data_IF_348884900377
#
_entry.id   IF_348884900377
#
_cell.length_a   1.000
_cell.length_b   1.000
_cell.length_c   1.000
_cell.angle_alpha   90.00
_cell.angle_beta   90.00
_cell.angle_gamma   90.00
#
_symmetry.space_group_name_H-M   'P 1'
#
loop_
_entity.id
_entity.type
_entity.pdbx_description
1 polymer ?
#
# COMPACT_ATOMS: atom_id res chain seq x y z
N UNK A 1 -32.74 -8.94 -17.76
CA UNK A 1 -32.79 -8.08 -16.95
C UNK A 1 -32.90 -8.46 -15.57
N UNK A 2 -31.87 -7.90 -14.52
CA UNK A 2 -32.00 -7.91 -13.19
C UNK A 2 -30.52 -7.25 -13.39
N UNK A 3 -30.15 -6.03 -13.64
CA UNK A 3 -28.80 -5.65 -12.71
C UNK A 3 -28.98 -5.34 -11.49
N UNK A 4 -28.28 -6.17 -10.50
CA UNK A 4 -27.84 -5.61 -9.31
C UNK A 4 -27.05 -4.48 -9.22
N UNK A 5 -27.63 -3.57 -8.70
CA UNK A 5 -26.63 -2.25 -8.51
C UNK A 5 -26.27 -2.67 -6.98
N UNK A 6 -25.46 -1.80 -6.56
CA UNK A 6 -24.48 -2.11 -5.51
C UNK A 6 -25.07 -1.12 -4.27
N UNK A 7 -25.75 -1.47 -2.98
CA UNK A 7 -26.12 -0.68 -2.20
C UNK A 7 -25.96 0.09 -2.13
N UNK A 8 -26.61 1.46 -1.57
CA UNK A 8 -25.89 3.19 -1.02
C UNK A 8 -25.00 2.35 0.18
N UNK A 9 -24.11 3.14 0.46
CA UNK A 9 -23.42 3.20 1.63
C UNK A 9 -24.33 4.00 2.31
N UNK A 10 -24.45 4.15 4.00
CA UNK A 10 -25.00 5.29 4.99
C UNK A 10 -23.77 5.90 4.78
N UNK A 11 -24.63 7.27 4.90
CA UNK A 11 -23.54 8.60 5.15
C UNK A 11 -22.59 8.43 5.98
N UNK A 12 -21.34 8.53 5.86
CA UNK A 12 -20.10 8.73 6.93
C UNK A 12 -20.39 9.92 7.40
N UNK A 13 -20.75 10.33 8.77
CA UNK A 13 -20.95 11.77 9.10
C UNK A 13 -21.48 12.51 8.49
N UNK A 14 -22.86 12.22 7.52
CA UNK A 14 -23.60 13.13 6.92
C UNK A 14 -22.91 13.16 5.65
N UNK A 15 -21.48 12.45 5.22
CA UNK A 15 -21.02 12.21 4.10
C UNK A 15 -21.26 11.41 3.06
N UNK A 16 -21.56 11.26 1.72
CA UNK A 16 -20.81 10.05 1.27
C UNK A 16 -20.00 10.27 -0.06
N UNK A 17 -19.14 9.89 0.01
CA UNK A 17 -17.33 10.28 -1.03
C UNK A 17 -17.35 9.09 -1.89
N UNK A 18 -16.87 9.21 -3.37
CA UNK A 18 -16.38 8.88 -4.46
C UNK A 18 -15.60 9.45 -4.94
N UNK A 19 -14.30 8.35 -5.64
CA UNK A 19 -13.14 8.75 -6.20
C UNK A 19 -13.11 8.24 -7.62
N UNK A 20 -13.48 8.74 -8.85
CA UNK A 20 -13.97 8.17 -10.11
C UNK A 20 -13.06 8.94 -11.24
N UNK A 21 -13.15 8.49 -12.63
CA UNK A 21 -12.77 8.99 -13.80
C UNK A 21 -11.63 9.33 -13.61
N UNK A 22 -10.79 8.41 -13.44
CA UNK A 22 -9.16 8.60 -13.33
C UNK A 22 -8.43 9.09 -15.34
N UNK A 23 -8.12 10.26 -15.22
CA UNK A 23 -7.66 11.11 -16.64
C UNK A 23 -6.92 11.48 -16.52
N UNK A 24 -5.96 11.38 -17.88
CA UNK A 24 -4.46 11.76 -17.75
C UNK A 24 -5.11 13.24 -18.61
N UNK A 25 -4.11 13.81 -17.74
CA UNK A 25 -4.19 15.71 -17.88
C UNK A 25 -2.91 15.64 -18.48
N UNK A 26 -2.23 17.22 -19.23
CA UNK A 26 -0.99 17.10 -20.40
C UNK A 26 -0.21 16.15 -20.19
N UNK A 27 1.04 16.54 -21.15
CA UNK A 27 1.32 15.44 -22.11
C UNK A 27 2.94 16.11 -21.50
N UNK A 28 4.10 15.00 -21.89
CA UNK A 28 5.24 14.98 -21.18
C UNK A 28 5.67 14.62 -20.12
N UNK A 29 6.70 15.80 -19.44
CA UNK A 29 7.07 15.68 -18.16
C UNK A 29 6.18 16.33 -16.74
N UNK A 30 5.23 17.27 -17.31
CA UNK A 30 3.98 17.86 -16.76
C UNK A 30 2.74 16.92 -16.78
N UNK A 31 2.50 15.26 -17.17
CA UNK A 31 1.23 15.15 -17.43
C UNK A 31 1.10 14.31 -16.03
N UNK A 32 -0.30 14.19 -15.31
CA UNK A 32 -0.77 14.13 -14.26
C UNK A 32 -2.23 12.92 -14.51
N UNK A 33 -2.42 12.56 -13.61
CA UNK A 33 -3.56 11.62 -13.49
C UNK A 33 -4.50 12.23 -12.37
N UNK A 34 -5.49 12.95 -12.87
CA UNK A 34 -6.54 13.74 -11.78
C UNK A 34 -7.72 12.47 -11.83
N UNK A 35 -8.47 12.41 -10.72
CA UNK A 35 -9.69 11.96 -10.30
C UNK A 35 -10.45 12.56 -9.88
N UNK A 36 -11.64 12.33 -10.27
CA UNK A 36 -12.94 13.35 -10.40
C UNK A 36 -13.13 12.87 -8.74
N UNK A 37 -13.73 13.90 -7.57
CA UNK A 37 -13.85 13.60 -5.92
C UNK A 37 -15.64 14.15 -6.22
N UNK A 38 -16.51 12.93 -5.67
CA UNK A 38 -17.92 13.51 -5.89
C UNK A 38 -17.88 13.11 -4.36
N UNK A 39 -18.66 14.48 -3.78
CA UNK A 39 -19.12 14.47 -2.52
C UNK A 39 -20.62 14.61 -2.74
N UNK A 40 -21.14 14.07 -1.96
CA UNK A 40 -22.78 14.74 -1.24
C UNK A 40 -22.58 14.75 0.17
N UNK A 41 -22.97 15.66 0.42
CA UNK A 41 -23.41 16.11 1.98
C UNK A 41 -24.80 16.03 2.53
N UNK A 42 -25.19 15.42 3.25
CA UNK A 42 -26.65 15.90 3.93
C UNK A 42 -26.76 17.33 4.57
N UNK A 43 -28.29 17.62 5.24
CA UNK A 43 -28.74 18.94 5.82
C UNK A 43 -27.77 19.23 6.88
N UNK A 44 -27.22 18.06 7.47
CA UNK A 44 -26.59 18.11 9.45
C UNK A 44 -24.82 19.08 8.89
N UNK A 45 -24.62 19.41 7.40
CA UNK A 45 -23.12 20.03 7.21
C UNK A 45 -23.35 21.08 5.99
N UNK A 46 -23.85 22.05 7.13
CA UNK A 46 -23.95 23.61 6.34
C UNK A 46 -22.75 24.01 6.23
N UNK A 47 -21.60 23.45 6.40
CA UNK A 47 -20.01 23.76 5.93
C UNK A 47 -19.79 23.36 4.26
N UNK A 48 -20.82 22.85 3.52
CA UNK A 48 -21.48 22.54 2.27
C UNK A 48 -21.69 23.73 1.45
N UNK A 49 -21.89 24.37 0.59
CA UNK A 49 -22.07 25.19 -0.34
C UNK A 49 -23.46 24.92 -1.09
N UNK A 50 -22.93 23.37 -1.19
CA UNK A 50 -24.36 22.48 -2.23
C UNK A 50 -24.34 21.07 -1.59
N UNK A 51 -25.37 20.57 -1.77
CA UNK A 51 -25.76 19.14 -1.43
C UNK A 51 -24.76 17.87 -2.26
N UNK A 52 -24.82 18.18 -3.37
CA UNK A 52 -23.81 17.93 -4.70
C UNK A 52 -22.39 18.46 -5.02
N UNK A 53 -21.26 18.15 -4.28
CA UNK A 53 -20.01 18.89 -5.23
C UNK A 53 -19.42 17.62 -6.28
N UNK A 54 -18.73 18.37 -6.99
CA UNK A 54 -17.64 17.11 -8.16
C UNK A 54 -16.14 17.96 -8.80
N UNK A 55 -15.06 17.77 -7.52
CA UNK A 55 -14.24 18.69 -7.95
C UNK A 55 -12.94 17.53 -8.46
N UNK A 56 -11.83 18.29 -9.35
CA UNK A 56 -11.00 17.40 -9.77
C UNK A 56 -9.57 17.41 -8.89
N UNK A 57 -8.88 16.29 -8.43
CA UNK A 57 -8.04 15.84 -7.77
C UNK A 57 -6.77 15.39 -7.97
N UNK A 58 -5.79 15.76 -8.19
CA UNK A 58 -4.58 14.90 -8.67
C UNK A 58 -3.98 14.26 -7.14
N UNK A 59 -3.48 13.18 -7.21
CA UNK A 59 -2.26 12.14 -6.46
C UNK A 59 -1.48 13.51 -5.33
N UNK A 60 -1.06 14.57 -5.80
CA UNK A 60 -0.58 15.05 -4.95
C UNK A 60 -1.04 15.96 -4.00
N UNK A 61 -2.47 16.06 -4.70
CA UNK A 61 -3.76 16.79 -3.55
C UNK A 61 -4.03 16.63 -2.55
N UNK A 62 -3.95 14.59 -2.48
CA UNK A 62 -4.50 13.88 -1.73
C UNK A 62 -3.34 13.99 -0.43
N UNK A 63 -2.12 14.18 -1.16
CA UNK A 63 -0.56 14.25 -0.18
C UNK A 63 -0.81 15.44 0.65
N UNK A 64 -1.18 16.55 -0.03
CA UNK A 64 -1.17 17.77 0.56
C UNK A 64 -2.16 17.45 1.83
N UNK A 65 -3.23 17.13 1.37
CA UNK A 65 -4.44 17.06 2.41
C UNK A 65 -3.86 15.99 3.53
N UNK A 66 -3.02 15.11 3.03
CA UNK A 66 -2.66 13.75 4.68
C UNK A 66 -1.43 14.59 5.48
N UNK A 67 -0.77 15.14 4.39
CA UNK A 67 0.24 15.87 5.23
C UNK A 67 -0.22 17.08 6.26
N UNK A 68 -0.88 17.94 6.11
CA UNK A 68 -1.98 18.80 6.45
C UNK A 68 -3.12 18.29 7.64
N UNK A 69 -3.45 17.58 7.60
CA UNK A 69 -4.40 17.08 8.36
C UNK A 69 -3.34 15.93 9.34
N UNK A 70 -2.12 15.29 9.30
CA UNK A 70 -1.15 14.85 9.87
C UNK A 70 -0.74 15.99 10.78
N UNK A 71 -0.86 17.40 10.46
CA UNK A 71 0.02 18.76 11.45
C UNK A 71 -0.65 19.08 11.86
N UNK A 72 -2.57 19.57 11.76
CA UNK A 72 -3.35 19.62 12.35
C UNK A 72 -4.02 19.12 13.29
N UNK A 73 -4.03 17.74 13.25
CA UNK A 73 -4.43 16.76 14.27
C UNK A 73 -3.16 15.71 14.37
N UNK A 74 -2.32 16.38 15.39
CA UNK A 74 -1.22 15.67 16.04
C UNK A 74 -1.59 14.46 17.33
N UNK A 75 -1.56 13.41 16.87
CA UNK A 75 -1.81 12.17 17.44
C UNK A 75 -3.29 11.28 17.01
N UNK A 76 -3.88 11.50 16.00
CA UNK A 76 -4.78 11.02 15.18
C UNK A 76 -4.22 9.86 14.22
N UNK A 77 -4.64 8.78 13.96
CA UNK A 77 -3.92 7.81 13.84
C UNK A 77 -4.51 7.95 12.28
N UNK A 78 -3.91 8.41 11.22
CA UNK A 78 -4.58 8.22 9.85
C UNK A 78 -4.35 7.48 9.13
N UNK A 79 -5.32 7.51 8.05
CA UNK A 79 -5.18 6.38 7.21
C UNK A 79 -4.22 6.42 6.44
N UNK A 80 -3.42 5.45 6.05
CA UNK A 80 -2.45 5.38 4.97
C UNK A 80 -2.47 5.97 3.73
N UNK A 81 -2.05 6.84 2.66
CA UNK A 81 -2.19 7.17 2.00
C UNK A 81 -1.14 6.21 0.80
N UNK A 82 -1.92 5.72 -0.45
CA UNK A 82 -1.06 4.69 -1.25
C UNK A 82 -0.13 5.39 -1.58
N UNK A 83 1.15 4.49 -2.09
CA UNK A 83 2.43 5.13 -2.57
C UNK A 83 2.32 5.98 -3.99
N UNK A 84 3.70 7.01 -3.73
CA UNK A 84 4.11 7.23 -4.53
C UNK A 84 5.10 7.12 -5.91
N UNK A 85 4.53 6.02 -6.75
CA UNK A 85 4.91 5.21 -7.82
C UNK A 85 5.37 6.50 -8.74
N UNK A 86 6.65 6.21 -9.07
CA UNK A 86 7.37 7.09 -10.23
C UNK A 86 6.86 6.26 -11.98
N UNK A 87 7.40 4.53 -11.41
CA UNK A 87 7.20 4.06 -12.29
C UNK A 87 6.43 3.65 -13.06
N UNK A 88 5.76 3.27 -14.18
CA UNK A 88 4.53 2.61 -14.25
C UNK A 88 3.67 3.81 -13.81
N UNK A 89 3.79 4.66 -13.77
CA UNK A 89 2.51 5.91 -13.13
C UNK A 89 1.32 6.04 -14.15
N UNK A 90 1.42 5.66 -15.06
CA UNK A 90 -0.27 6.07 -16.23
C UNK A 90 -1.06 4.69 -16.71
N UNK A 91 0.06 3.76 -16.36
CA UNK A 91 -0.70 2.17 -16.93
C UNK A 91 -1.84 1.93 -16.12
N UNK A 92 -2.80 1.49 -16.46
CA UNK A 92 -4.39 1.29 -16.41
C UNK A 92 -4.55 0.63 -15.22
N UNK A 93 -3.85 -0.61 -14.70
CA UNK A 93 -4.20 -1.43 -13.49
C UNK A 93 -3.73 -0.64 -12.74
N UNK A 94 -2.26 0.42 -12.26
CA UNK A 94 -2.02 0.77 -11.40
C UNK A 94 -2.83 2.00 -11.23
N UNK A 95 -3.00 2.92 -12.26
CA UNK A 95 -3.88 3.97 -11.73
C UNK A 95 -5.24 3.56 -11.32
N UNK A 96 -6.21 2.47 -11.83
CA UNK A 96 -6.94 2.10 -11.28
C UNK A 96 -7.20 1.45 -9.59
N UNK A 97 -5.63 0.60 -9.52
CA UNK A 97 -5.46 0.47 -7.60
C UNK A 97 -5.39 2.05 -7.27
N UNK A 98 -4.67 2.53 -7.70
CA UNK A 98 -4.69 4.00 -7.01
C UNK A 98 -6.10 4.90 -6.88
N UNK A 99 -6.81 5.22 -7.86
CA UNK A 99 -8.01 5.51 -7.37
C UNK A 99 -8.83 4.32 -6.34
N UNK A 100 -9.10 3.00 -6.43
CA UNK A 100 -9.83 2.41 -5.49
C UNK A 100 -8.96 2.45 -4.12
N UNK A 101 -7.91 2.67 -3.86
CA UNK A 101 -6.93 3.28 -2.81
C UNK A 101 -7.49 4.62 -1.89
N UNK A 102 -7.39 5.82 -3.05
CA UNK A 102 -7.47 6.96 -2.39
C UNK A 102 -8.83 7.18 -1.83
N UNK A 103 -9.75 6.29 -2.89
CA UNK A 103 -11.22 6.51 -2.01
C UNK A 103 -11.48 5.57 -0.82
N UNK A 104 -10.78 4.71 -0.61
CA UNK A 104 -10.44 3.79 0.93
C UNK A 104 -9.81 4.88 1.80
N UNK A 105 -9.24 5.83 1.01
CA UNK A 105 -8.48 6.56 2.37
C UNK A 105 -9.64 7.82 2.56
N UNK A 106 -10.38 8.33 1.49
CA UNK A 106 -10.76 9.42 1.66
C UNK A 106 -12.22 8.83 2.64
N UNK A 107 -12.73 7.65 2.27
CA UNK A 107 -13.88 7.29 2.91
C UNK A 107 -13.62 6.91 4.60
N UNK A 108 -12.44 6.52 5.00
CA UNK A 108 -11.78 6.27 6.20
C UNK A 108 -11.60 7.42 7.26
N UNK A 109 -10.83 8.80 6.19
CA UNK A 109 -10.93 10.02 6.79
C UNK A 109 -12.56 10.64 6.92
N UNK A 110 -13.30 10.78 6.11
CA UNK A 110 -14.40 11.21 6.40
C UNK A 110 -15.30 10.30 7.86
N UNK A 111 -15.59 8.92 7.98
CA UNK A 111 -15.53 8.36 9.33
C UNK A 111 -14.77 8.57 10.47
N UNK A 112 -14.14 9.10 9.87
CA UNK A 112 -13.16 9.49 11.41
C UNK A 112 -13.93 10.80 12.08
N UNK A 113 -14.04 11.09 13.71
CA UNK A 113 -14.74 12.10 14.20
C UNK A 113 -14.40 13.39 14.07
N UNK A 114 -12.98 13.66 14.35
CA UNK A 114 -12.26 14.94 14.13
C UNK A 114 -12.06 14.92 13.01
N UNK A 115 -10.89 14.27 12.21
CA UNK A 115 -10.92 14.77 10.55
C UNK A 115 -11.79 14.76 9.41
N UNK A 116 -13.02 13.90 9.87
CA UNK A 116 -14.08 14.41 8.98
C UNK A 116 -14.71 15.62 8.39
N UNK A 117 -14.72 16.18 10.14
CA UNK A 117 -15.14 17.81 10.33
C UNK A 117 -14.15 18.57 9.89
N UNK A 118 -12.54 18.56 9.80
CA UNK A 118 -11.90 19.25 9.28
C UNK A 118 -12.34 20.10 8.20
N UNK A 119 -11.95 22.03 8.43
CA UNK A 119 -12.02 22.57 7.16
C UNK A 119 -10.90 22.74 6.29
N UNK A 120 -9.95 21.99 6.37
CA UNK A 120 -8.90 21.17 5.47
C UNK A 120 -9.57 19.95 4.89
N UNK A 121 -9.91 19.56 5.06
CA UNK A 121 -11.30 18.34 4.41
C UNK A 121 -12.04 19.17 3.54
N UNK A 122 -13.11 19.95 4.15
CA UNK A 122 -14.10 20.95 3.40
C UNK A 122 -13.59 21.54 2.50
N UNK A 123 -12.18 21.93 2.08
CA UNK A 123 -11.67 22.78 1.62
C UNK A 123 -11.31 21.93 0.41
N UNK A 124 -10.69 20.84 0.93
CA UNK A 124 -10.51 19.68 -0.52
C UNK A 124 -11.61 19.05 -1.19
N UNK A 125 -12.80 18.72 -0.51
CA UNK A 125 -13.87 17.86 -1.18
C UNK A 125 -14.76 19.24 -2.31
N UNK A 126 -14.55 20.43 -2.04
CA UNK A 126 -15.77 21.48 -2.49
C UNK A 126 -15.00 22.87 -3.04
N UNK A 127 -14.09 23.03 -2.84
CA UNK A 127 -13.20 24.55 -3.30
C UNK A 127 -12.97 23.84 -4.68
N UNK A 128 -12.43 24.96 -5.78
CA UNK A 128 -11.90 25.23 -7.09
C UNK A 128 -10.73 24.89 -6.94
N UNK A 129 -9.55 24.50 -7.88
CA UNK A 129 -8.30 24.16 -8.12
C UNK A 129 -7.56 25.73 -7.75
N UNK A 130 -7.99 26.87 -8.33
CA UNK A 130 -7.04 28.24 -7.71
C UNK A 130 -7.19 28.17 -6.01
N UNK A 131 -8.66 27.94 -5.35
CA UNK A 131 -8.50 28.16 -3.90
C UNK A 131 -7.77 27.14 -3.23
N UNK A 132 -7.71 25.80 -3.77
CA UNK A 132 -6.77 25.21 -3.01
C UNK A 132 -5.38 25.15 -3.75
N UNK A 133 -4.47 25.94 -4.67
CA UNK A 133 -3.49 26.01 -4.49
C UNK A 133 -3.07 26.76 -3.69
N UNK A 134 -4.02 28.11 -3.98
CA UNK A 134 -3.63 29.16 -2.76
C UNK A 134 -3.49 28.62 -1.40
N UNK A 135 -4.57 27.84 -0.86
CA UNK A 135 -4.14 26.90 0.36
C UNK A 135 -2.55 26.63 0.46
N UNK A 136 -2.47 25.86 -0.72
CA UNK A 136 -1.14 24.86 -0.88
C UNK A 136 0.13 25.65 -0.52
N UNK A 137 0.03 26.57 -1.03
CA UNK A 137 1.13 28.67 -1.09
C UNK A 137 1.10 28.71 0.38
N UNK A 138 0.16 28.74 0.78
CA UNK A 138 0.05 29.44 2.05
C UNK A 138 0.63 28.53 3.37
N UNK A 139 0.20 27.25 3.48
CA UNK A 139 0.79 26.46 3.81
C UNK A 139 2.49 26.12 3.80
N UNK A 140 2.53 25.95 2.52
CA UNK A 140 4.28 26.03 2.15
C UNK A 140 5.13 27.44 2.97
N UNK A 141 4.45 28.44 2.90
CA UNK A 141 4.51 29.39 3.29
C UNK A 141 5.00 29.43 4.89
N UNK A 142 3.62 29.09 5.04
CA UNK A 142 3.69 28.80 6.91
C UNK A 142 5.24 27.86 7.80
N UNK A 143 5.03 26.46 6.86
CA UNK A 143 6.30 25.49 6.95
C UNK A 143 7.45 26.40 6.69
N UNK A 144 7.80 27.29 5.99
CA UNK A 144 8.65 27.88 5.59
C UNK A 144 9.33 29.14 6.43
N UNK A 145 8.17 29.37 7.52
CA UNK A 145 8.35 30.62 8.47
C UNK A 145 8.92 29.83 9.57
N UNK A 146 8.67 29.21 9.67
CA UNK A 146 9.46 28.41 11.04
C UNK A 146 11.21 28.55 10.92
N UNK A 147 11.79 29.22 11.57
CA UNK A 147 13.34 29.47 11.35
C UNK A 147 14.66 28.43 10.69
N UNK A 148 15.05 28.47 10.16
CA UNK A 148 16.31 27.55 9.97
C UNK A 148 16.78 26.93 10.59
N UNK A 149 17.03 28.55 11.53
CA UNK A 149 17.62 27.57 13.41
C UNK A 149 16.74 26.63 13.96
N UNK A 150 15.81 26.87 14.34
CA UNK A 150 14.87 25.97 14.86
C UNK A 150 14.91 24.08 13.90
N UNK A 151 15.10 24.30 12.84
CA UNK A 151 15.08 23.13 11.81
C UNK A 151 16.10 22.25 12.28
N UNK A 152 16.93 22.85 12.27
CA UNK A 152 18.93 22.90 12.26
C UNK A 152 19.12 22.50 13.89
N UNK A 153 18.49 23.10 14.80
CA UNK A 153 18.26 22.50 16.34
C UNK A 153 17.45 21.81 16.65
N UNK A 154 16.42 20.86 15.86
CA UNK A 154 15.64 19.93 15.77
C UNK A 154 16.35 18.87 15.27
N UNK A 155 16.69 19.29 14.40
CA UNK A 155 17.93 17.63 13.67
C UNK A 155 19.19 17.80 14.61
N UNK A 156 19.70 18.45 15.07
CA UNK A 156 21.04 18.31 15.79
C UNK A 156 20.75 17.82 17.45
N UNK A 157 18.99 18.39 17.96
CA UNK A 157 18.85 17.72 19.32
C UNK A 157 18.35 16.46 19.17
N UNK A 158 17.88 15.99 17.81
CA UNK A 158 17.02 14.34 17.45
C UNK A 158 18.39 13.40 17.62
N UNK A 159 20.02 13.98 17.35
CA UNK A 159 20.98 13.19 17.49
C UNK A 159 21.87 13.40 18.58
N UNK A 160 20.80 14.24 20.25
CA UNK A 160 22.05 14.10 21.49
C UNK A 160 20.73 13.92 22.44
N UNK A 161 20.32 12.70 22.24
CA UNK A 161 19.26 11.91 23.19
C UNK A 161 19.58 12.05 24.73
N UNK A 162 21.06 11.82 24.66
CA UNK A 162 21.94 11.17 26.14
C UNK A 162 22.74 12.52 26.93
N UNK A 163 22.53 13.52 26.66
CA UNK A 163 23.94 14.46 27.26
C UNK A 163 22.79 16.03 27.70
N UNK A 164 21.81 16.13 27.96
CA UNK A 164 21.55 17.27 28.45
C UNK A 164 20.61 17.45 29.65
N UNK A 165 20.93 16.57 29.99
CA UNK A 165 20.26 16.29 32.04
C UNK A 165 20.99 16.99 32.99
N UNK A 166 22.20 17.87 32.70
CA UNK A 166 23.15 17.79 33.85
C UNK A 166 23.49 19.05 33.91
N UNK A 167 23.23 20.48 32.99
CA UNK A 167 24.13 21.58 33.96
C UNK A 167 23.04 22.19 33.92
N UNK A 168 22.73 23.22 35.55
CA UNK A 168 22.37 24.15 36.03
C UNK A 168 20.81 24.41 36.40
N UNK A 169 19.59 23.45 35.60
CA UNK A 169 18.54 23.90 35.74
C UNK A 169 18.40 21.97 36.92
N UNK A 170 17.71 22.17 37.72
CA UNK A 170 17.75 20.63 38.28
C UNK A 170 16.67 20.17 37.55
N UNK A 171 17.03 18.49 37.85
CA UNK A 171 16.09 17.63 37.32
C UNK A 171 14.47 17.92 36.87
N UNK A 172 14.26 18.83 35.71
CA UNK A 172 12.82 19.33 35.58
C UNK A 172 12.09 18.13 34.68
N UNK A 173 11.88 17.58 35.57
CA UNK A 173 10.90 16.20 34.64
C UNK A 173 9.29 16.53 34.53
N UNK A 174 8.81 15.89 33.32
CA UNK A 174 7.34 15.84 33.09
C UNK A 174 6.71 15.38 33.74
N UNK A 175 5.87 15.51 34.72
CA UNK A 175 5.10 14.38 35.28
C UNK A 175 4.66 13.16 34.45
N UNK A 176 4.35 12.35 34.95
CA UNK A 176 3.74 10.91 34.28
C UNK A 176 2.19 10.85 34.68
N UNK A 177 1.31 11.01 33.66
CA UNK A 177 0.35 10.19 33.84
C UNK A 177 -0.12 9.21 33.82
N UNK A 178 -1.54 8.78 34.32
CA UNK A 178 -1.68 7.65 34.46
C UNK A 178 -2.08 7.09 32.84
N UNK A 179 -2.41 7.80 31.96
CA UNK A 179 -2.16 7.50 30.49
C UNK A 179 -1.15 7.25 29.84
N UNK A 180 -0.22 7.40 30.69
CA UNK A 180 1.25 7.11 29.89
C UNK A 180 1.28 5.59 29.98
N UNK A 181 1.12 4.69 31.30
CA UNK A 181 1.26 3.50 31.28
C UNK A 181 0.89 2.36 29.78
N UNK A 182 -0.84 2.55 29.64
CA UNK A 182 -1.37 2.71 28.38
C UNK A 182 -0.56 2.97 26.98
N UNK A 183 -0.01 4.49 27.11
CA UNK A 183 0.68 4.53 25.68
C UNK A 183 2.23 3.66 25.22
N UNK A 184 3.01 3.69 26.38
CA UNK A 184 3.80 2.97 26.60
C UNK A 184 4.11 1.52 25.90
N UNK A 185 2.14 0.48 26.63
CA UNK A 185 1.84 -0.82 26.48
C UNK A 185 1.72 -0.42 24.46
N UNK A 186 1.25 0.43 24.06
CA UNK A 186 0.77 0.74 22.53
C UNK A 186 1.80 0.59 22.25
N UNK A 187 2.91 1.13 22.61
CA UNK A 187 4.54 2.18 22.01
C UNK A 187 4.94 0.40 21.49
N UNK A 188 4.90 0.04 22.32
CA UNK A 188 5.62 -1.44 22.33
C UNK A 188 4.55 -2.24 21.93
N UNK A 189 3.40 -2.52 21.72
CA UNK A 189 2.63 -3.71 20.75
C UNK A 189 2.65 -2.66 19.41
N UNK A 190 2.49 -1.41 19.07
CA UNK A 190 2.82 -1.31 17.70
C UNK A 190 4.46 -1.80 16.92
N UNK A 191 5.34 -1.03 17.56
CA UNK A 191 6.55 -1.91 17.14
C UNK A 191 6.80 -3.51 17.06
N UNK A 192 6.51 -4.31 17.77
CA UNK A 192 6.36 -5.70 17.67
C UNK A 192 5.31 -6.29 16.79
N UNK A 193 3.97 -5.64 16.53
CA UNK A 193 3.12 -5.70 15.06
C UNK A 193 4.04 -5.26 14.32
N UNK A 194 4.26 -3.99 14.03
CA UNK A 194 5.45 -3.40 12.77
C UNK A 194 6.16 -4.40 12.31
N UNK A 195 7.14 -4.79 12.62
CA UNK A 195 8.13 -5.75 13.01
C UNK A 195 7.72 -7.22 11.86
N UNK A 196 6.49 -7.78 12.85
CA UNK A 196 6.02 -8.97 12.28
C UNK A 196 5.13 -8.67 10.86
N UNK A 197 4.59 -8.02 11.17
CA UNK A 197 3.46 -7.70 9.74
C UNK A 197 4.36 -7.07 8.60
N UNK A 198 5.40 -6.74 8.71
CA UNK A 198 6.35 -5.98 7.38
C UNK A 198 6.90 -7.50 7.28
N UNK A 199 7.31 -8.49 7.81
CA UNK A 199 8.19 -9.62 7.66
C UNK A 199 7.25 -10.89 6.74
N UNK A 200 5.84 -10.79 7.55
CA UNK A 200 4.60 -11.48 6.98
C UNK A 200 4.32 -10.98 5.50
N UNK A 201 4.59 -9.33 5.37
CA UNK A 201 3.93 -8.47 3.70
C UNK A 201 5.22 -9.76 2.88
N UNK A 202 6.25 -9.29 3.29
CA UNK A 202 7.18 -9.76 2.56
C UNK A 202 7.12 -10.83 2.27
N UNK A 203 7.30 -11.89 3.00
CA UNK A 203 7.54 -13.31 2.71
C UNK A 203 5.66 -13.71 1.77
N UNK A 204 4.68 -13.03 2.24
CA UNK A 204 3.70 -12.86 1.47
C UNK A 204 4.13 -12.49 -0.11
N UNK A 205 4.34 -11.63 -0.44
CA UNK A 205 5.19 -11.09 -1.87
C UNK A 205 5.58 -11.73 -2.32
N UNK A 206 6.49 -12.69 -1.51
CA UNK A 206 7.40 -13.37 -2.15
C UNK A 206 7.01 -14.81 -2.48
N UNK A 207 5.98 -15.22 -1.83
CA UNK A 207 4.83 -16.55 -1.97
C UNK A 207 4.10 -16.37 -3.58
N UNK A 208 3.38 -14.91 -3.39
CA UNK A 208 2.71 -14.64 -4.83
C UNK A 208 3.61 -14.53 -6.08
N UNK A 209 5.03 -14.02 -5.66
CA UNK A 209 5.91 -14.33 -6.83
C UNK A 209 6.00 -15.87 -7.42
N UNK A 210 6.71 -16.46 -6.22
CA UNK A 210 6.56 -17.73 -6.52
C UNK A 210 5.50 -18.41 -7.21
N UNK A 211 4.28 -18.46 -6.85
CA UNK A 211 3.07 -19.28 -7.52
C UNK A 211 3.06 -18.88 -8.62
N UNK A 212 3.50 -17.51 -9.29
CA UNK A 212 2.98 -16.98 -10.81
C UNK A 212 4.24 -17.97 -11.69
N UNK A 213 5.31 -18.02 -11.23
CA UNK A 213 6.80 -18.41 -11.45
C UNK A 213 6.57 -19.75 -11.53
N UNK A 214 5.32 -20.57 -10.83
CA UNK A 214 4.94 -22.55 -10.50
C UNK A 214 3.66 -22.32 -11.52
N UNK A 215 3.27 -21.34 -12.16
CA UNK A 215 1.95 -21.30 -12.77
C UNK A 215 2.51 -21.51 -14.57
N UNK A 216 3.34 -20.29 -14.49
CA UNK A 216 4.45 -20.48 -15.86
C UNK A 216 4.91 -21.57 -16.27
N UNK A 217 5.81 -22.03 -14.81
CA UNK A 217 6.15 -23.33 -15.46
C UNK A 217 5.09 -24.45 -15.77
N UNK A 218 4.29 -24.54 -15.30
CA UNK A 218 3.19 -25.96 -15.65
C UNK A 218 2.77 -25.77 -16.82
N UNK A 219 2.31 -24.17 -17.04
CA UNK A 219 2.00 -23.91 -18.49
C UNK A 219 3.28 -24.28 -19.83
N UNK A 220 3.98 -23.89 -19.48
CA UNK A 220 5.21 -24.07 -20.41
C UNK A 220 5.49 -25.74 -20.92
N UNK A 221 5.63 -26.63 -19.44
CA UNK A 221 5.86 -27.83 -19.64
C UNK A 221 4.57 -28.66 -20.30
N UNK A 222 3.22 -28.40 -19.32
CA UNK A 222 1.66 -28.63 -20.36
C UNK A 222 1.34 -28.57 -21.88
N UNK A 223 2.28 -27.47 -22.50
CA UNK A 223 2.71 -26.99 -23.81
C UNK A 223 3.54 -28.21 -24.67
N UNK A 224 4.44 -28.13 -23.93
CA UNK A 224 5.55 -29.33 -24.02
C UNK A 224 4.95 -30.41 -24.26
N UNK A 225 4.63 -31.12 -23.62
CA UNK A 225 4.01 -32.39 -23.64
C UNK A 225 2.68 -32.66 -24.60
N UNK A 226 1.73 -31.63 -24.38
CA UNK A 226 0.45 -31.64 -25.52
C UNK A 226 0.99 -31.41 -26.81
N UNK A 227 2.01 -31.27 -27.61
CA UNK A 227 2.92 -30.77 -28.65
C UNK A 227 3.50 -32.36 -28.33
N UNK A 228 4.39 -32.75 -27.78
CA UNK A 228 4.53 -34.11 -28.14
C UNK A 228 3.86 -35.28 -28.10
N UNK A 229 2.80 -35.41 -27.41
CA UNK A 229 1.92 -36.56 -27.78
C UNK A 229 1.20 -36.28 -28.78
N UNK A 230 1.24 -34.74 -29.48
CA UNK A 230 0.76 -35.11 -30.85
C UNK A 230 1.54 -35.70 -32.20
N UNK A 231 2.96 -36.18 -31.74
CA UNK A 231 3.95 -36.76 -32.56
C UNK A 231 4.14 -38.01 -31.93
N UNK A 232 3.27 -38.47 -31.08
CA UNK A 232 3.13 -39.73 -30.90
C UNK A 232 1.73 -40.82 -30.98
N UNK A 233 2.12 -41.78 -31.61
CA UNK A 233 0.62 -42.55 -32.06
C UNK A 233 0.40 -43.77 -30.65
N UNK A 234 -0.83 -43.99 -31.08
CA UNK A 234 -1.76 -44.65 -29.99
C UNK A 234 -2.19 -44.15 -28.89
N UNK A 235 -2.62 -45.10 -27.74
CA UNK A 235 -1.84 -44.39 -26.41
C UNK A 235 -1.10 -44.05 -25.77
N UNK A 236 0.04 -44.09 -25.98
CA UNK A 236 0.73 -43.43 -25.46
C UNK A 236 0.68 -41.72 -25.30
N UNK A 237 0.29 -41.69 -27.07
CA UNK A 237 0.17 -40.27 -27.49
C UNK A 237 -1.27 -39.47 -26.78
N UNK A 238 -2.31 -40.26 -26.44
CA UNK A 238 -3.10 -40.05 -26.09
C UNK A 238 -2.91 -38.99 -24.51
N UNK A 239 -2.10 -40.74 -23.65
CA UNK A 239 -1.59 -40.24 -21.94
C UNK A 239 -0.88 -39.15 -21.73
N UNK A 240 0.07 -39.04 -23.10
CA UNK A 240 0.73 -37.38 -22.75
C UNK A 240 -0.26 -36.62 -23.20
N UNK A 241 -1.03 -36.11 -24.09
CA UNK A 241 -1.66 -35.03 -24.26
C UNK A 241 -2.56 -34.95 -22.72
N UNK A 242 -3.44 -36.18 -22.41
CA UNK A 242 -3.83 -36.06 -21.13
C UNK A 242 -3.15 -35.69 -19.52
N UNK A 243 -1.56 -35.51 -19.88
CA UNK A 243 -0.89 -35.30 -19.10
C UNK A 243 -0.55 -33.72 -19.04
N UNK A 244 -0.55 -33.23 -20.80
CA UNK A 244 -0.62 -31.61 -20.46
C UNK A 244 -1.66 -31.07 -20.13
N UNK A 245 -2.91 -31.43 -20.53
CA UNK A 245 -4.09 -30.62 -20.33
C UNK A 245 -4.57 -30.50 -18.89
N UNK A 246 -3.72 -31.87 -18.32
CA UNK A 246 -3.81 -31.48 -16.73
C UNK A 246 -2.37 -30.47 -16.05
N UNK A 247 -1.53 -30.45 -16.35
CA UNK A 247 -0.54 -29.21 -15.99
C UNK A 247 -1.33 -27.85 -16.54
N UNK A 248 -1.83 -27.92 -17.51
CA UNK A 248 -2.48 -26.75 -18.26
C UNK A 248 -3.36 -25.75 -17.03
N UNK A 249 -4.56 -27.04 -16.72
CA UNK A 249 -5.54 -27.10 -15.80
C UNK A 249 -4.55 -26.50 -14.55
N UNK A 250 -3.79 -27.12 -14.05
CA UNK A 250 -2.89 -26.49 -13.27
C UNK A 250 -2.59 -25.10 -13.08
N UNK A 251 -1.99 -24.78 -14.25
CA UNK A 251 -1.64 -23.70 -14.68
C UNK A 251 -2.81 -22.69 -14.38
N UNK A 252 -3.79 -22.80 -14.83
CA UNK A 252 -5.00 -22.28 -14.67
C UNK A 252 -5.50 -21.85 -13.27
N UNK A 253 -5.15 -22.85 -12.65
CA UNK A 253 -5.95 -22.56 -11.21
C UNK A 253 -5.02 -22.32 -10.03
N UNK A 254 -3.05 -22.15 -10.56
CA UNK A 254 -2.31 -21.17 -10.10
C UNK A 254 -2.60 -20.11 -10.46
N UNK A 255 -3.00 -19.43 -12.04
CA UNK A 255 -2.88 -18.38 -12.28
C UNK A 255 -3.94 -17.72 -11.35
N UNK A 256 -5.00 -18.29 -11.42
CA UNK A 256 -6.38 -17.36 -10.35
C UNK A 256 -5.69 -17.35 -8.81
N UNK A 257 -5.09 -18.06 -8.34
CA UNK A 257 -4.19 -18.43 -6.73
C UNK A 257 -3.25 -17.12 -6.86
N UNK A 258 -2.70 -16.45 -7.86
CA UNK A 258 -2.00 -15.43 -7.78
C UNK A 258 -2.90 -14.20 -7.41
N UNK A 259 -3.68 -14.54 -8.11
CA UNK A 259 -4.32 -13.16 -8.27
C UNK A 259 -5.03 -13.06 -6.22
N UNK A 260 -5.90 -14.34 -5.72
CA UNK A 260 -6.68 -14.43 -4.95
C UNK A 260 -5.58 -14.42 -3.58
N UNK A 261 -4.09 -14.88 -3.46
CA UNK A 261 -3.44 -14.61 -2.64
C UNK A 261 -3.26 -13.36 -2.68
N UNK A 262 -2.62 -12.74 -3.61
CA UNK A 262 -2.51 -11.13 -3.90
C UNK A 262 -3.15 -10.33 -2.88
N UNK A 263 -4.90 -10.85 -3.31
CA UNK A 263 -5.38 -9.57 -3.16
C UNK A 263 -6.18 -9.83 -1.69
N UNK A 264 -6.06 -11.69 -0.62
CA UNK A 264 -6.65 -12.17 -0.12
C UNK A 264 -5.71 -11.99 1.06
N UNK A 265 -4.16 -12.43 0.94
CA UNK A 265 -2.94 -12.42 1.94
C UNK A 265 -2.61 -11.18 1.75
N UNK A 266 -1.35 -11.08 0.39
CA UNK A 266 -0.54 -9.88 0.29
C UNK A 266 -1.11 -8.76 0.85
N UNK A 267 -2.14 -8.71 0.22
CA UNK A 267 -2.94 -7.15 0.36
C UNK A 267 -2.60 -6.75 1.63
N UNK A 268 -4.06 -7.79 2.27
CA UNK A 268 -4.31 -7.30 3.57
C UNK A 268 -2.99 -6.75 4.48
N UNK A 269 -2.03 -7.70 4.57
CA UNK A 269 -0.55 -7.91 5.52
C UNK A 269 0.39 -6.22 5.14
N UNK A 270 0.05 -5.66 3.68
CA UNK A 270 0.75 -4.62 3.59
C UNK A 270 -0.19 -3.72 3.86
N UNK A 271 -1.65 -3.11 4.14
CA UNK A 271 -1.97 -2.25 4.11
C UNK A 271 -2.27 -2.50 5.94
N UNK A 272 -2.00 -3.54 6.70
CA UNK A 272 -1.84 -3.70 8.23
C UNK A 272 -0.62 -2.78 8.73
N UNK A 273 0.80 -3.30 7.84
CA UNK A 273 1.89 -2.57 8.08
C UNK A 273 1.52 -1.38 7.77
N UNK A 274 1.64 -0.85 6.76
CA UNK A 274 1.29 0.69 6.74
C UNK A 274 0.56 1.52 7.77
N UNK A 275 -0.58 0.54 7.91
CA UNK A 275 -1.49 1.20 9.23
C UNK A 275 -0.97 1.45 10.68
N UNK A 276 0.13 0.10 10.80
CA UNK A 276 0.75 0.54 12.13
C UNK A 276 1.76 1.63 11.94
N UNK A 277 2.47 1.77 10.49
CA UNK A 277 3.11 3.14 10.59
C UNK A 277 2.83 4.32 10.83
N UNK A 278 1.34 4.65 10.41
CA UNK A 278 0.75 5.65 10.71
C UNK A 278 0.37 5.26 12.15
N UNK A 279 0.11 4.85 13.10
CA UNK A 279 0.45 4.55 14.57
C UNK A 279 1.90 5.00 15.23
N UNK A 280 2.59 4.50 13.97
CA UNK A 280 4.00 5.11 15.16
C UNK A 280 3.81 6.50 14.78
N UNK A 281 3.68 6.87 13.95
CA UNK A 281 3.78 8.46 13.32
C UNK A 281 2.93 8.85 14.94
N UNK A 282 1.89 8.77 15.03
CA UNK A 282 0.91 9.12 15.73
C UNK A 282 1.91 9.36 17.37
N UNK A 283 3.00 8.24 17.42
CA UNK A 283 3.30 8.61 19.10
C UNK A 283 4.30 8.91 18.71
N UNK A 284 5.27 9.16 17.40
CA UNK A 284 6.39 10.22 17.21
C UNK A 284 5.72 12.36 17.53
N UNK A 285 4.44 11.94 17.12
CA UNK A 285 4.13 13.47 17.37
C UNK A 285 3.57 13.71 18.84
N UNK A 286 3.31 12.49 19.67
CA UNK A 286 3.15 12.90 21.07
C UNK A 286 4.58 12.96 21.69
N UNK A 287 5.94 12.12 21.16
CA UNK A 287 7.01 12.59 21.67
C UNK A 287 7.35 13.91 21.47
N UNK A 288 7.12 14.30 20.49
CA UNK A 288 7.84 15.56 19.84
C UNK A 288 7.04 16.79 20.99
N UNK A 289 5.70 16.71 20.96
CA UNK A 289 4.91 17.48 22.28
C UNK A 289 5.01 17.25 23.27
N UNK A 290 5.76 15.94 23.92
CA UNK A 290 6.00 15.99 25.48
C UNK A 290 7.11 16.58 25.32
N UNK A 291 8.00 16.56 24.35
CA UNK A 291 9.64 17.29 24.52
C UNK A 291 9.57 18.96 24.39
N UNK A 292 8.18 19.35 23.57
CA UNK A 292 7.55 20.91 23.61
C UNK A 292 7.19 21.46 25.33
N UNK A 293 6.74 20.31 25.79
CA UNK A 293 5.87 20.46 27.25
C UNK A 293 7.66 20.45 28.56
N UNK A 294 8.33 19.52 27.82
CA UNK A 294 9.40 19.74 28.71
C UNK A 294 10.43 20.72 28.81
N UNK A 295 10.48 21.44 27.56
CA UNK A 295 11.48 22.71 27.22
C UNK A 295 11.07 23.71 28.00
N UNK A 296 9.18 23.83 27.83
CA UNK A 296 8.41 24.59 28.28
C UNK A 296 8.69 25.03 29.97
N UNK A 297 8.94 23.85 30.24
CA UNK A 297 9.18 23.65 31.99
C UNK A 297 10.50 23.99 32.48
N UNK A 298 11.44 23.64 31.75
CA UNK A 298 12.80 24.12 31.93
C UNK A 298 12.70 25.55 31.73
N UNK A 299 12.27 26.63 30.59
CA UNK A 299 11.94 27.73 30.61
C UNK A 299 11.39 28.28 32.03
N UNK A 300 10.35 27.57 32.23
CA UNK A 300 9.77 28.09 33.90
C UNK A 300 10.58 28.49 34.70
N UNK A 301 11.09 26.93 35.05
CA UNK A 301 12.29 26.86 36.30
C UNK A 301 13.25 28.20 36.23
N UNK A 302 13.84 28.81 34.80
CA UNK A 302 14.56 29.27 34.37
C UNK A 302 13.85 30.97 34.98
N UNK A 303 12.85 30.52 34.61
CA UNK A 303 12.72 32.44 34.67
C UNK A 303 12.00 32.24 36.46
N UNK A 304 11.95 31.49 36.63
CA UNK A 304 11.31 31.11 38.67
C UNK A 304 12.47 31.60 39.26
N UNK A 305 14.20 31.13 38.58
CA UNK A 305 15.63 31.52 39.85
C UNK A 305 15.79 32.99 39.16
N UNK A 306 15.12 33.04 38.00
CA UNK A 306 15.58 34.51 37.46
C UNK A 306 14.63 35.80 38.18
N UNK A 307 13.77 35.59 38.98
CA UNK A 307 12.34 35.81 39.75
C UNK A 307 13.01 36.25 40.74
N UNK A 308 13.47 34.73 41.20
CA UNK A 308 13.79 35.06 43.20
C UNK A 308 14.82 35.83 43.31
N UNK A 309 15.84 36.09 42.32
CA UNK A 309 17.07 37.21 42.88
C UNK A 309 16.84 38.92 42.55
N UNK A 310 15.80 39.08 42.54
CA UNK A 310 14.66 40.54 42.87
C UNK A 310 14.13 40.66 43.95
N UNK A 311 13.47 39.43 44.57
CA UNK A 311 12.69 39.26 45.65
C UNK A 311 13.54 39.87 47.45
N UNK A 312 12.42 40.72 47.50
CA UNK A 312 13.59 41.80 48.50
C UNK A 312 14.28 42.75 48.39
N UNK A 313 14.97 42.79 47.17
CA UNK A 313 15.69 44.00 46.52
C UNK A 313 14.67 45.54 46.98
N UNK A 314 15.40 46.15 47.98
CA UNK A 314 14.85 47.58 47.70
C UNK A 314 14.83 48.73 46.53
N UNK A 315 14.26 49.14 46.40
CA UNK A 315 13.80 49.84 45.06
C UNK A 315 14.51 49.29 44.27
N UNK A 316 13.94 47.77 43.72
CA UNK A 316 14.59 47.51 42.34
C UNK A 316 12.78 46.73 42.05
N UNK A 317 11.48 47.40 42.74
CA UNK A 317 10.40 46.49 42.50
C UNK A 317 9.85 46.91 40.96
N UNK A 318 10.51 47.50 40.26
CA UNK A 318 9.98 47.63 38.77
C UNK A 318 10.61 46.19 38.01
N UNK A 319 11.90 45.72 38.91
CA UNK A 319 12.89 44.50 37.85
C UNK A 319 11.84 43.36 38.42
N UNK A 320 11.22 43.09 39.71
CA UNK A 320 10.84 42.21 40.24
C UNK A 320 9.80 42.03 39.26
N UNK A 321 8.84 43.42 39.14
CA UNK A 321 7.58 43.01 38.17
C UNK A 321 7.60 42.65 36.61
N UNK A 322 8.91 42.90 36.44
CA UNK A 322 8.97 43.07 34.84
C UNK A 322 9.40 40.85 35.17
N UNK A 323 10.24 40.47 35.87
CA UNK A 323 10.66 39.47 35.75
C UNK A 323 9.02 39.00 36.20
N UNK A 324 8.35 38.76 36.98
CA UNK A 324 6.95 38.44 37.70
C UNK A 324 6.47 38.12 36.41
N UNK A 325 6.07 39.07 35.57
CA UNK A 325 5.30 39.27 34.18
C UNK A 325 6.15 38.60 33.16
N UNK A 326 7.45 38.13 32.88
CA UNK A 326 8.07 37.37 32.38
C UNK A 326 8.43 35.86 32.42
N UNK A 327 8.12 35.22 34.02
CA UNK A 327 7.72 34.10 34.17
C UNK A 327 6.15 33.77 33.87
N UNK A 328 5.29 34.45 34.60
CA UNK A 328 4.31 34.54 34.37
C UNK A 328 3.52 34.28 32.72
N UNK A 329 4.20 34.57 31.80
CA UNK A 329 4.24 34.33 29.99
C UNK A 329 4.57 33.25 30.41
N UNK A 330 5.90 32.48 30.89
CA UNK A 330 6.33 31.28 30.19
C UNK A 330 5.22 29.99 31.20
N UNK A 331 4.40 30.66 32.35
CA UNK A 331 4.11 29.53 32.61
C UNK A 331 2.78 29.10 31.78
N UNK A 332 2.12 30.31 31.54
CA UNK A 332 1.10 29.87 30.28
C UNK A 332 1.20 29.51 29.48
N UNK A 333 2.59 29.07 28.99
CA UNK A 333 3.16 28.80 27.77
C UNK A 333 3.16 27.34 27.95
N UNK A 334 4.01 27.13 29.14
CA UNK A 334 3.94 25.30 29.07
C UNK A 334 3.02 24.68 30.00
N UNK A 335 1.73 25.66 30.20
CA UNK A 335 0.46 25.25 30.60
C UNK A 335 -0.22 24.80 29.24
N UNK A 336 -0.57 25.55 28.13
CA UNK A 336 -0.55 25.60 26.77
C UNK A 336 0.20 24.40 26.02
N UNK A 337 1.38 23.97 26.44
CA UNK A 337 1.97 22.63 25.95
C UNK A 337 1.56 21.56 26.71
N UNK A 338 1.04 21.98 28.31
CA UNK A 338 0.68 20.45 28.61
C UNK A 338 -0.72 20.61 27.94
N UNK A 339 -1.61 21.37 27.97
CA UNK A 339 -2.73 20.69 26.91
C UNK A 339 -2.91 20.28 25.82
N UNK A 340 -1.51 20.98 25.16
CA UNK A 340 -1.01 20.29 23.42
C UNK A 340 -1.07 18.56 24.13
N UNK A 341 0.11 18.76 24.67
CA UNK A 341 0.70 17.11 24.93
C UNK A 341 -0.42 16.04 25.69
N UNK A 342 -1.39 16.57 26.21
CA UNK A 342 -2.49 15.98 26.96
C UNK A 342 -3.80 15.18 25.52
N UNK A 343 -3.98 16.48 25.21
CA UNK A 343 -4.77 16.77 23.65
C UNK A 343 -4.27 15.10 22.62
N UNK A 344 -2.75 14.75 22.16
CA UNK A 344 -2.18 14.45 21.21
C UNK A 344 -2.78 13.20 22.43
N UNK A 345 -2.14 12.59 23.01
CA UNK A 345 -2.13 11.72 24.03
C UNK A 345 -3.78 11.28 23.92
N UNK A 346 -4.64 11.75 24.24
CA UNK A 346 -6.19 11.11 24.50
C UNK A 346 -6.75 11.08 23.13
N UNK A 347 -5.67 11.59 21.99
CA UNK A 347 -6.44 11.18 20.71
C UNK A 347 -5.60 9.62 20.16
N UNK A 348 -4.58 9.40 20.50
CA UNK A 348 -3.82 7.97 20.67
C UNK A 348 -4.68 6.65 21.69
N UNK A 349 -4.83 7.15 22.41
CA UNK A 349 -5.77 6.25 23.06
C UNK A 349 -6.83 5.58 22.31
N UNK A 350 -7.57 7.18 22.33
CA UNK A 350 -9.05 6.57 21.35
C UNK A 350 -9.06 6.08 20.09
N UNK A 351 -8.11 6.41 19.16
CA UNK A 351 -7.86 6.13 17.91
C UNK A 351 -7.63 4.79 18.09
N UNK A 352 -6.53 4.32 18.60
CA UNK A 352 -6.06 2.87 18.78
C UNK A 352 -6.50 1.61 19.21
N UNK A 353 -7.55 2.09 19.84
CA UNK A 353 -8.66 0.94 20.06
C UNK A 353 -9.67 0.90 18.63
N UNK A 354 -9.89 2.01 17.99
CA UNK A 354 -11.14 1.81 16.97
C UNK A 354 -9.97 1.37 15.87
N UNK A 355 -8.82 1.57 15.92
CA UNK A 355 -8.12 0.75 14.54
C UNK A 355 -7.91 -0.36 14.50
N UNK A 356 -7.01 -1.15 16.24
CA UNK A 356 -7.05 -2.39 16.25
C UNK A 356 -8.17 -3.45 15.86
N UNK A 357 -9.62 -2.91 16.17
CA UNK A 357 -10.75 -3.51 16.16
C UNK A 357 -11.07 -3.86 14.76
N UNK A 358 -11.38 -2.74 14.01
CA UNK A 358 -11.42 -2.64 12.65
C UNK A 358 -10.31 -3.74 11.61
N UNK A 359 -9.23 -3.12 12.31
CA UNK A 359 -8.30 -4.13 11.45
C UNK A 359 -8.14 -5.82 11.33
N UNK A 360 -8.22 -6.00 12.58
CA UNK A 360 -8.60 -7.19 13.59
C UNK A 360 -9.67 -7.99 11.94
N UNK A 361 -10.82 -7.33 12.18
CA UNK A 361 -12.56 -7.78 11.48
C UNK A 361 -11.66 -7.61 10.16
N UNK A 362 -11.08 -6.97 9.39
CA UNK A 362 -10.35 -6.82 7.84
C UNK A 362 -9.68 -8.22 7.87
N UNK A 363 -8.55 -8.60 8.60
CA UNK A 363 -7.51 -9.58 8.52
C UNK A 363 -8.46 -10.81 9.13
N UNK A 364 -9.13 -11.07 9.50
CA UNK A 364 -9.94 -12.35 9.62
C UNK A 364 -11.01 -12.79 8.89
N UNK A 365 -11.43 -11.26 7.75
CA UNK A 365 -12.71 -12.30 6.83
C UNK A 365 -11.31 -12.31 5.97
N UNK A 366 -10.23 -11.77 6.03
CA UNK A 366 -9.21 -11.64 4.62
C UNK A 366 -8.97 -13.12 4.77
N UNK A 367 -8.53 -13.57 5.64
CA UNK A 367 -8.00 -14.94 6.39
C UNK A 367 -8.87 -16.27 5.90
N UNK A 368 -9.82 -15.86 6.65
CA UNK A 368 -11.01 -16.71 6.13
C UNK A 368 -11.37 -17.17 4.68
N UNK A 369 -11.70 -16.08 3.76
CA UNK A 369 -11.74 -16.19 2.63
C UNK A 369 -10.54 -16.58 1.99
N UNK A 370 -9.28 -16.26 2.17
CA UNK A 370 -8.01 -16.97 1.64
C UNK A 370 -7.61 -18.18 1.86
N UNK A 371 -8.24 -18.71 2.84
CA UNK A 371 -7.86 -20.38 3.26
C UNK A 371 -9.55 -20.89 2.52
N UNK A 372 -10.75 -20.13 2.32
CA UNK A 372 -11.75 -21.22 1.32
C UNK A 372 -11.22 -21.40 0.15
N UNK A 373 -10.79 -20.13 -0.64
CA UNK A 373 -9.74 -20.36 -2.17
C UNK A 373 -8.98 -21.32 -1.90
N UNK A 374 -8.10 -21.41 -0.88
CA UNK A 374 -6.92 -22.65 -0.84
C UNK A 374 -7.66 -23.62 -1.00
N UNK A 375 -8.63 -24.00 -0.13
CA UNK A 375 -8.78 -25.22 -0.13
C UNK A 375 -10.10 -26.07 -1.19
N UNK A 376 -10.82 -24.90 -2.25
CA UNK A 376 -11.42 -25.26 -3.16
C UNK A 376 -10.45 -24.77 -4.48
N UNK A 377 -9.38 -24.03 -4.64
CA UNK A 377 -7.94 -24.60 -5.74
C UNK A 377 -7.76 -26.09 -5.43
N UNK A 378 -7.05 -26.45 -4.59
CA UNK A 378 -6.52 -27.74 -4.41
C UNK A 378 -7.49 -29.11 -4.68
N UNK A 379 -8.59 -28.88 -4.53
CA UNK A 379 -9.90 -29.89 -4.47
C UNK A 379 -9.89 -30.19 -6.38
N UNK A 380 -10.11 -28.93 -7.24
CA UNK A 380 -9.77 -28.64 -8.26
C UNK A 380 -8.70 -29.29 -8.99
N UNK A 381 -7.53 -28.68 -8.45
CA UNK A 381 -5.94 -29.49 -8.87
C UNK A 381 -6.09 -31.07 -8.43
N UNK A 382 -7.31 -31.67 -7.54
CA UNK A 382 -7.01 -33.43 -7.02
C UNK A 382 -7.84 -34.00 -8.20
N UNK A 383 -9.01 -32.85 -8.71
CA UNK A 383 -9.61 -33.99 -9.90
C UNK A 383 -9.25 -33.71 -11.14
N UNK A 384 -8.49 -32.46 -11.93
CA UNK A 384 -7.31 -32.79 -12.87
C UNK A 384 -6.04 -33.98 -12.74
N UNK A 385 -5.42 -34.03 -11.41
CA UNK A 385 -4.31 -34.75 -11.79
C UNK A 385 -4.87 -36.10 -11.58
N UNK A 386 -6.18 -36.54 -10.76
CA UNK A 386 -7.23 -38.05 -10.72
C UNK A 386 -7.34 -38.35 -12.41
N UNK A 387 -8.16 -37.64 -13.04
CA UNK A 387 -8.20 -37.36 -14.33
C UNK A 387 -7.57 -38.06 -14.94
N UNK A 388 -6.09 -36.85 -14.90
CA UNK A 388 -5.17 -37.69 -16.24
C UNK A 388 -4.39 -39.24 -15.18
N UNK A 389 -4.40 -39.41 -14.24
CA UNK A 389 -4.01 -40.73 -13.67
C UNK A 389 -4.96 -41.91 -14.13
N UNK A 390 -6.19 -41.60 -14.38
CA UNK A 390 -6.97 -42.70 -14.61
C UNK A 390 -6.94 -43.29 -15.93
N UNK A 391 -6.29 -41.97 -16.89
CA UNK A 391 -6.02 -42.30 -18.26
C UNK A 391 -5.20 -42.88 -18.28
N UNK A 392 -4.12 -42.53 -17.69
CA UNK A 392 -2.87 -43.30 -17.69
C UNK A 392 -2.98 -45.05 -17.32
N UNK A 393 -3.44 -45.18 -16.50
CA UNK A 393 -3.72 -46.63 -15.79
C UNK A 393 -4.85 -47.32 -16.70
N UNK A 394 -5.07 -46.63 -17.23
CA UNK A 394 -6.28 -47.57 -18.60
C UNK A 394 -5.60 -47.59 -19.97
N UNK A 395 -3.57 -47.60 -20.19
CA UNK A 395 -3.51 -47.61 -21.32
C UNK A 395 -2.39 -48.92 -20.89
N UNK A 396 -2.19 -49.90 -21.93
CA UNK A 396 -1.73 -50.95 -21.86
C UNK A 396 -0.26 -50.62 -22.45
N UNK A 397 0.93 -50.75 -21.50
CA UNK A 397 2.73 -50.24 -21.75
C UNK A 397 2.90 -51.11 -23.55
N UNK A 398 2.08 -52.26 -24.05
CA UNK A 398 3.01 -52.75 -25.19
C UNK A 398 2.56 -52.07 -26.31
N UNK A 399 1.56 -51.05 -25.85
CA UNK A 399 1.25 -49.78 -27.47
C UNK A 399 2.05 -48.79 -27.62
N UNK A 400 3.11 -48.51 -27.35
CA UNK A 400 3.81 -47.46 -26.99
C UNK A 400 5.97 -47.94 -27.88
N UNK A 401 5.73 -47.36 -28.57
CA UNK A 401 7.17 -47.29 -29.37
C UNK A 401 7.27 -48.56 -30.45
N UNK A 402 7.00 -47.34 -31.63
CA UNK A 402 6.90 -48.30 -33.60
C UNK A 402 5.93 -49.50 -33.18
N UNK A 403 4.99 -49.02 -34.01
CA UNK A 403 4.26 -49.45 -35.30
C UNK A 403 4.56 -48.63 -36.78
N UNK A 404 5.11 -48.88 -37.34
CA UNK A 404 5.23 -48.95 -38.45
C UNK A 404 6.51 -49.72 -38.87
N UNK A 405 6.87 -50.53 -39.19
CA UNK A 405 7.40 -51.55 -40.22
C UNK A 405 7.11 -53.04 -40.28
N UNK A 406 5.76 -53.49 -40.94
CA UNK A 406 5.34 -55.11 -41.38
C UNK A 406 4.27 -54.75 -41.91
N UNK A 407 4.41 -54.02 -43.19
CA UNK A 407 3.47 -54.39 -44.42
C UNK A 407 4.26 -54.54 -45.42
N UNK A 408 4.35 -55.78 -46.38
CA UNK A 408 4.26 -56.80 -46.48
C UNK A 408 5.09 -57.41 -47.44
N UNK A 409 5.12 -58.80 -46.91
CA UNK A 409 5.89 -59.72 -48.24
C UNK A 409 5.32 -60.30 -49.40
N UNK A 410 5.44 -59.84 -50.58
CA UNK A 410 5.27 -60.65 -51.34
C UNK A 410 3.98 -61.55 -52.25
N UNK A 411 4.04 -60.91 -53.74
CA UNK A 411 3.65 -61.88 -54.83
C UNK A 411 4.31 -61.50 -55.87
N UNK A 412 4.89 -62.32 -57.18
CA UNK A 412 5.46 -62.60 -58.27
C UNK A 412 4.67 -61.79 -59.72
N UNK A 413 5.38 -61.46 -60.26
CA UNK A 413 5.00 -61.65 -61.47
C UNK A 413 4.70 -60.12 -62.44
N UNK A 414 5.47 -59.27 -63.49
CA UNK A 414 6.32 -60.41 -64.48
C UNK A 414 6.66 -59.94 -66.03
N UNK A 415 7.83 -59.67 -66.14
CA UNK A 415 7.83 -59.33 -67.68
C UNK A 415 7.53 -57.47 -68.55
N UNK A 416 8.83 -57.24 -68.55
CA UNK A 416 9.52 -56.52 -69.61
C UNK A 416 9.15 -55.12 -70.52
N UNK A 417 9.99 -54.64 -71.10
CA UNK A 417 9.91 -53.18 -71.77
C UNK A 417 9.07 -52.07 -71.73
N UNK A 418 9.25 -50.80 -71.94
CA UNK A 418 10.24 -50.47 -72.98
C UNK A 418 10.42 -48.92 -72.90
N UNK A 419 11.23 -48.53 -73.36
CA UNK A 419 12.00 -46.69 -74.06
C UNK A 419 11.12 -45.52 -73.61
N UNK A 420 11.92 -44.30 -73.00
CA UNK A 420 11.15 -43.39 -73.90
C UNK A 420 11.64 -41.96 -73.02
N UNK A 421 12.73 -41.46 -73.10
CA UNK A 421 12.72 -40.15 -73.25
C UNK A 421 12.62 -38.60 -72.44
N UNK A 422 13.15 -37.81 -72.42
CA UNK A 422 13.31 -36.70 -72.06
C UNK A 422 12.74 -35.79 -71.08
N UNK A 423 13.09 -35.08 -70.27
CA UNK A 423 14.48 -33.58 -70.44
C UNK A 423 14.58 -32.42 -70.02
N UNK A 424 15.30 -31.74 -69.50
CA UNK A 424 15.91 -30.62 -69.44
C UNK A 424 15.27 -29.99 -68.44
N UNK A 425 15.92 -28.73 -67.08
CA UNK A 425 17.29 -28.33 -67.41
C UNK A 425 17.41 -27.80 -66.02
N UNK A 426 18.54 -27.75 -65.96
CA UNK A 426 19.82 -26.55 -65.85
C UNK A 426 19.58 -25.58 -64.54
N UNK A 427 20.19 -24.72 -63.91
CA UNK A 427 20.76 -23.91 -62.85
C UNK A 427 21.32 -24.15 -61.95
N UNK A 428 22.64 -23.15 -62.52
CA UNK A 428 23.99 -23.51 -61.66
C UNK A 428 24.84 -21.91 -60.63
N UNK A 429 25.18 -21.85 -59.97
CA UNK A 429 25.79 -20.30 -59.77
C UNK A 429 25.78 -21.07 -57.94
N UNK A 430 26.58 -20.90 -56.86
CA UNK A 430 28.05 -20.55 -57.02
C UNK A 430 28.26 -19.44 -56.45
N UNK A 431 29.16 -18.49 -55.23
CA UNK A 431 29.47 -18.02 -55.03
C UNK A 431 29.17 -18.14 -53.32
N UNK A 432 29.75 -18.08 -52.93
CA UNK A 432 31.12 -17.09 -51.86
C UNK A 432 30.16 -15.97 -50.65
N UNK A 433 30.20 -16.68 -49.43
CA UNK A 433 31.63 -16.65 -48.38
C UNK A 433 31.51 -15.82 -47.62
N UNK A 434 31.78 -15.67 -46.26
CA UNK A 434 31.68 -14.87 -45.73
C UNK A 434 31.81 -15.69 -43.79
N UNK A 435 32.85 -15.33 -43.35
CA UNK A 435 33.32 -15.95 -41.59
C UNK A 435 33.29 -14.40 -40.70
N UNK A 436 32.61 -14.58 -39.76
CA UNK A 436 32.79 -13.88 -38.67
C UNK A 436 31.70 -14.53 -38.04
N UNK A 437 32.56 -15.15 -36.47
CA UNK A 437 33.25 -14.48 -35.62
C UNK A 437 32.73 -13.30 -34.62
N UNK A 438 32.72 -13.94 -32.81
CA UNK A 438 32.63 -12.77 -31.93
C UNK A 438 31.23 -13.33 -31.49
N UNK A 439 30.86 -12.77 -30.01
CA UNK A 439 31.58 -13.14 -28.85
C UNK A 439 30.66 -13.55 -28.15
N UNK A 440 31.57 -13.89 -26.64
CA UNK A 440 31.33 -14.26 -25.05
C UNK A 440 30.16 -13.29 -24.60
#
# INVERSE_FOLDING_TARGET
MANSSPNPTAALNGLLVSVADPLKHNEGVQAWIGYTVVTQADDSRSEFQAPRTSVLRRYSDFNWLHMKLSHSFPGCILPPLPEKAMVGRFEAPFVEARRRALERYLLRVVKHPELGKSSDLVLFLQENEAKLEHAKAEWRREQMRQPKVLRLVKQAFAHMEHSLSSASTGKVEVPRSDSDAVLDDIATCVHVLEVHFHSAAREASTWVRREKEAADGCFQLGLALTLLGQNEAGGLGEVIRGTGHALDAASVLATGAVESSGLLLEGPLVEWSRGLGSAKLALLRRMEARRAYHEALVEVAVRAQGKEKWVGMIGKEDKLQAAEGAWGKAVAAAEAKRKEFETVSGRIVRDWGAFREEKAEELRKAAVAFLEAQVGRHEKMRTAWAGALSKVKEVDPKQGLNQEATTGGGEKGGASRDEGGAGRGAGAGGGKGEEEMIAE
#
